data_IF_455737828837
#
_entry.id   IF_455737828837
#
_cell.length_a   1.000
_cell.length_b   1.000
_cell.length_c   1.000
_cell.angle_alpha   90.00
_cell.angle_beta   90.00
_cell.angle_gamma   90.00
#
_symmetry.space_group_name_H-M   'P 1'
#
loop_
_entity.id
_entity.type
_entity.pdbx_description
1 polymer ?
#
# COMPACT_ATOMS: atom_id res chain seq x y z
N UNK A 1 50.21 -19.53 2.35
CA UNK A 1 51.70 -18.74 2.79
C UNK A 1 52.34 -19.83 1.58
N UNK A 2 52.46 -19.47 0.79
CA UNK A 2 53.87 -20.50 -0.18
C UNK A 2 55.02 -19.67 0.29
N UNK A 3 55.75 -21.18 0.70
CA UNK A 3 57.14 -20.83 1.03
C UNK A 3 58.23 -20.50 -0.26
N UNK A 4 58.31 -19.35 -0.58
CA UNK A 4 59.19 -18.55 -1.69
C UNK A 4 60.39 -19.50 -1.69
N UNK A 5 60.95 -20.05 -2.38
CA UNK A 5 62.51 -20.76 -2.55
C UNK A 5 63.52 -19.33 -2.26
N UNK A 6 64.54 -19.18 -1.69
CA UNK A 6 64.72 -17.76 -1.79
C UNK A 6 65.88 -17.80 -2.97
N UNK A 7 66.26 -18.86 -3.51
CA UNK A 7 66.20 -19.53 -5.14
C UNK A 7 65.99 -18.75 -6.48
N UNK A 8 64.58 -18.57 -6.18
CA UNK A 8 63.89 -18.03 -7.22
C UNK A 8 64.35 -16.64 -8.00
N UNK A 9 64.04 -16.84 -9.14
CA UNK A 9 64.67 -15.61 -9.99
C UNK A 9 64.01 -14.70 -9.88
N UNK A 10 62.40 -14.84 -9.21
CA UNK A 10 62.01 -13.65 -8.68
C UNK A 10 62.57 -12.93 -7.64
N UNK A 11 63.23 -13.73 -6.40
CA UNK A 11 63.62 -13.24 -5.41
C UNK A 11 64.85 -12.47 -5.49
N UNK A 12 65.85 -12.95 -6.33
CA UNK A 12 66.64 -12.51 -7.00
C UNK A 12 66.90 -11.35 -7.79
N UNK A 13 65.42 -10.92 -8.35
CA UNK A 13 65.10 -9.70 -9.48
C UNK A 13 64.65 -9.15 -8.03
N UNK A 14 63.77 -9.10 -7.62
CA UNK A 14 63.34 -8.17 -6.00
C UNK A 14 64.69 -7.83 -5.49
N UNK A 15 65.70 -8.40 -4.98
CA UNK A 15 66.59 -7.69 -4.13
C UNK A 15 67.46 -7.11 -5.24
N UNK A 16 67.83 -7.65 -6.07
CA UNK A 16 68.32 -6.52 -7.50
C UNK A 16 67.80 -5.11 -7.67
N UNK A 17 66.14 -5.38 -7.78
CA UNK A 17 65.56 -3.93 -7.86
C UNK A 17 65.58 -2.89 -6.49
N UNK A 18 65.61 -4.05 -5.30
CA UNK A 18 65.57 -3.26 -4.33
C UNK A 18 66.93 -2.73 -3.65
N UNK A 19 68.10 -3.38 -4.02
CA UNK A 19 69.18 -2.67 -3.94
C UNK A 19 69.64 -2.07 -4.97
N UNK A 20 70.08 -0.71 -5.04
CA UNK A 20 70.78 -0.13 -5.81
C UNK A 20 72.34 -0.09 -5.57
N UNK A 21 73.10 -0.84 -6.53
CA UNK A 21 74.26 -1.29 -6.23
C UNK A 21 75.25 -0.38 -7.13
N UNK A 22 74.65 0.52 -7.77
CA UNK A 22 75.30 1.93 -8.17
C UNK A 22 76.03 2.55 -7.60
N UNK A 23 75.41 2.95 -6.19
CA UNK A 23 76.40 4.38 -4.76
C UNK A 23 77.53 3.34 -4.64
N UNK A 24 77.35 2.19 -4.24
CA UNK A 24 78.29 0.70 -3.44
C UNK A 24 79.51 0.79 -4.71
N UNK A 25 79.24 0.34 -5.62
CA UNK A 25 80.47 0.33 -7.02
C UNK A 25 81.08 1.28 -6.84
N UNK A 26 80.32 2.53 -6.65
CA UNK A 26 80.90 4.05 -7.00
C UNK A 26 81.79 4.35 -6.04
N UNK A 27 81.47 4.08 -4.75
CA UNK A 27 82.19 3.78 -3.25
C UNK A 27 83.87 2.87 -3.69
N UNK A 28 83.41 1.72 -4.10
CA UNK A 28 84.89 0.63 -4.03
C UNK A 28 85.32 1.25 -4.99
N UNK A 29 85.19 1.31 -6.31
CA UNK A 29 85.86 2.97 -7.26
C UNK A 29 86.56 3.76 -6.44
N UNK A 30 86.03 4.51 -5.64
CA UNK A 30 86.86 5.86 -4.98
C UNK A 30 87.63 5.17 -3.77
N UNK A 31 87.33 3.89 -3.24
CA UNK A 31 88.19 3.32 -2.17
C UNK A 31 89.70 2.81 -2.89
N UNK A 32 89.42 1.73 -3.79
CA UNK A 32 90.68 1.32 -4.50
C UNK A 32 91.15 2.75 -5.31
N UNK A 33 90.79 3.31 -5.71
CA UNK A 33 91.63 4.62 -6.17
C UNK A 33 92.16 5.56 -5.06
N UNK A 34 91.89 5.30 -3.67
CA UNK A 34 92.14 6.11 -2.76
C UNK A 34 93.69 4.80 -1.79
N UNK A 35 93.31 3.87 -1.94
CA UNK A 35 94.00 3.09 -2.41
C UNK A 35 95.71 3.26 -2.87
N UNK A 36 95.31 2.93 -4.29
CA UNK A 36 96.53 3.81 -5.08
C UNK A 36 97.59 4.83 -4.80
N UNK A 37 96.66 5.50 -4.76
CA UNK A 37 97.15 6.99 -4.18
C UNK A 37 97.83 7.16 -2.42
N UNK A 38 97.78 6.00 -2.11
CA UNK A 38 98.45 5.67 -0.76
C UNK A 38 99.86 5.09 -0.76
N UNK A 39 99.54 3.92 -1.99
CA UNK A 39 100.72 2.96 -2.35
C UNK A 39 101.92 3.68 -3.16
N UNK A 40 101.14 4.63 -4.20
CA UNK A 40 102.31 5.62 -4.90
C UNK A 40 102.22 6.69 -4.08
N UNK A 41 103.92 7.12 -4.35
CA UNK A 41 104.32 8.40 -3.30
C UNK A 41 103.28 9.82 -4.37
N UNK A 42 102.29 9.78 -4.31
CA UNK A 42 101.22 11.06 -4.92
C UNK A 42 101.42 11.98 -3.81
N UNK A 43 101.06 13.00 -4.18
CA UNK A 43 101.31 14.84 -3.15
C UNK A 43 100.35 14.52 -2.22
N UNK A 44 100.47 14.89 -0.67
CA UNK A 44 99.86 15.06 0.39
C UNK A 44 98.42 15.33 -0.05
N UNK A 45 98.48 16.59 -1.09
CA UNK A 45 97.23 17.49 -1.20
C UNK A 45 96.02 16.13 -1.97
N UNK A 46 96.55 15.42 -3.01
CA UNK A 46 96.04 14.77 -3.77
C UNK A 46 94.97 13.76 -3.22
N UNK A 47 96.11 13.25 -1.97
CA UNK A 47 95.61 12.12 -1.30
C UNK A 47 94.30 12.60 0.04
N UNK A 48 94.70 14.20 -0.04
CA UNK A 48 93.44 14.41 0.80
C UNK A 48 92.00 15.14 0.09
N UNK A 49 92.37 15.01 -0.97
CA UNK A 49 90.87 15.08 -2.00
C UNK A 49 90.55 13.92 -2.72
N UNK A 50 91.16 12.76 -2.08
CA UNK A 50 90.60 11.50 -2.72
C UNK A 50 90.00 10.84 -1.20
N UNK A 51 90.34 11.55 -0.25
CA UNK A 51 89.89 11.12 1.28
C UNK A 51 88.29 11.68 1.18
N UNK A 52 88.94 13.38 1.34
CA UNK A 52 87.48 13.92 1.67
C UNK A 52 86.02 13.49 0.56
N UNK A 53 86.61 13.34 -1.15
CA UNK A 53 85.41 12.82 -1.80
C UNK A 53 85.10 11.20 -1.66
N UNK A 54 85.86 10.43 -1.10
CA UNK A 54 85.76 8.78 -0.17
C UNK A 54 84.45 9.06 0.82
N UNK A 55 84.96 9.97 2.31
CA UNK A 55 83.85 10.49 2.97
C UNK A 55 82.56 11.17 2.79
N UNK A 56 82.85 11.94 1.75
CA UNK A 56 81.62 12.30 1.07
C UNK A 56 80.65 11.17 0.53
N UNK A 57 81.33 10.54 -0.65
CA UNK A 57 80.44 9.25 -1.30
C UNK A 57 79.57 8.21 0.00
N UNK A 58 80.25 8.01 0.83
CA UNK A 58 80.11 7.30 2.25
C UNK A 58 79.03 7.61 3.00
N UNK A 59 79.17 8.97 3.48
CA UNK A 59 77.85 9.74 4.34
C UNK A 59 76.74 9.84 3.23
N UNK A 60 76.81 9.87 1.70
CA UNK A 60 75.92 10.23 0.66
C UNK A 60 75.74 8.40 0.80
N UNK A 61 76.14 7.67 0.85
CA UNK A 61 75.75 6.40 0.99
C UNK A 61 74.47 5.92 2.03
N UNK A 62 75.51 6.07 3.12
CA UNK A 62 74.58 5.93 4.38
C UNK A 62 73.14 6.82 4.66
N UNK A 63 73.31 7.61 4.17
CA UNK A 63 71.85 8.41 4.15
C UNK A 63 71.07 7.57 2.87
N UNK A 64 71.45 7.56 1.97
CA UNK A 64 70.87 6.96 0.69
C UNK A 64 70.55 5.33 0.93
N UNK A 65 71.57 3.99 1.60
CA UNK A 65 70.71 3.13 2.02
C UNK A 65 69.79 2.81 3.26
N UNK A 66 70.24 3.24 4.57
CA UNK A 66 69.75 3.58 5.95
C UNK A 66 68.21 4.28 6.03
N UNK A 67 68.66 5.23 5.83
CA UNK A 67 67.64 6.28 6.24
C UNK A 67 66.44 6.18 5.07
N UNK A 68 66.89 6.29 4.01
CA UNK A 68 65.77 6.08 2.54
C UNK A 68 65.46 5.08 2.66
N UNK A 69 65.79 3.62 2.64
CA UNK A 69 65.35 2.30 2.51
C UNK A 69 64.56 2.22 3.89
N UNK A 70 65.09 2.56 4.78
CA UNK A 70 63.92 2.25 6.06
C UNK A 70 62.80 3.18 5.73
N UNK A 71 63.01 4.53 5.96
CA UNK A 71 61.68 5.20 5.67
C UNK A 71 60.71 4.71 4.60
N UNK A 72 61.44 4.09 3.04
CA UNK A 72 60.06 3.51 2.34
C UNK A 72 59.29 2.51 3.02
N UNK A 73 60.62 1.42 3.53
CA UNK A 73 59.75 0.44 3.89
C UNK A 73 58.58 0.64 4.89
N UNK A 74 59.01 1.63 5.80
CA UNK A 74 57.85 2.38 7.03
C UNK A 74 56.21 3.08 6.04
N UNK A 75 56.87 3.66 4.83
CA UNK A 75 55.93 3.92 4.51
C UNK A 75 55.38 2.77 3.55
N UNK A 76 55.84 2.03 2.69
CA UNK A 76 55.49 0.67 2.37
C UNK A 76 54.55 -0.15 2.91
N UNK A 77 54.66 -0.08 4.70
CA UNK A 77 53.72 -0.97 5.71
C UNK A 77 52.67 -0.07 5.97
N UNK A 78 52.27 1.46 5.90
CA UNK A 78 51.57 2.24 6.33
C UNK A 78 50.60 1.82 5.40
N UNK A 79 50.98 2.47 4.26
CA UNK A 79 49.90 2.33 3.02
C UNK A 79 49.53 1.20 2.17
N UNK A 80 49.98 0.07 3.33
CA UNK A 80 49.75 -0.99 3.15
C UNK A 80 48.41 -1.36 3.92
N UNK A 81 48.62 -0.98 5.22
CA UNK A 81 47.53 -1.24 5.96
C UNK A 81 46.42 -0.04 6.10
N UNK A 82 46.54 1.29 5.16
CA UNK A 82 45.68 2.10 4.89
C UNK A 82 44.89 1.44 3.73
N UNK A 83 45.39 0.96 3.17
CA UNK A 83 44.78 -0.07 1.39
C UNK A 83 43.69 -0.82 1.80
N UNK A 84 44.51 -1.72 3.22
CA UNK A 84 43.72 -2.80 3.60
C UNK A 84 42.07 -2.75 4.16
N UNK A 85 42.51 -1.21 4.93
CA UNK A 85 41.42 -0.76 5.29
C UNK A 85 40.60 0.15 4.77
N UNK A 86 40.53 0.55 3.51
CA UNK A 86 39.92 0.95 3.06
C UNK A 86 39.47 -0.23 2.12
N UNK A 87 39.62 -1.32 1.44
CA UNK A 87 39.17 -2.69 0.79
C UNK A 87 38.01 -2.75 1.81
N UNK A 88 38.25 -3.12 3.17
CA UNK A 88 37.12 -3.62 4.10
C UNK A 88 36.49 -3.00 4.19
N UNK A 89 36.22 -1.41 4.45
CA UNK A 89 35.56 -0.05 4.13
C UNK A 89 34.75 -0.19 3.10
N UNK A 90 34.78 -0.74 1.37
CA UNK A 90 34.66 -1.04 0.26
C UNK A 90 33.45 -1.97 0.45
N UNK A 91 34.13 -3.00 0.85
CA UNK A 91 33.42 -4.31 0.93
C UNK A 91 31.86 -4.14 1.90
N UNK A 92 32.21 -2.91 3.45
CA UNK A 92 31.13 -3.42 3.73
C UNK A 92 30.15 -2.38 3.18
N UNK A 93 30.95 -1.21 2.59
CA UNK A 93 29.65 -0.37 1.53
C UNK A 93 29.06 -1.09 0.64
N UNK A 94 29.40 -2.08 -0.12
CA UNK A 94 28.89 -3.61 -0.86
C UNK A 94 27.87 -3.86 -0.52
N UNK A 95 28.21 -4.64 0.83
CA UNK A 95 27.18 -5.25 1.66
C UNK A 95 26.02 -4.61 1.79
N UNK A 96 26.32 -3.34 2.35
CA UNK A 96 25.13 -2.71 2.92
C UNK A 96 24.15 -2.10 1.68
N UNK A 97 24.69 -1.89 0.44
CA UNK A 97 24.60 -1.36 -0.53
C UNK A 97 23.29 -3.21 -0.73
N UNK A 98 23.94 -3.92 -0.83
CA UNK A 98 23.08 -5.18 -1.63
C UNK A 98 22.41 -5.10 -0.53
N UNK A 99 21.83 -5.08 0.45
CA UNK A 99 20.74 -4.93 1.51
C UNK A 99 19.57 -4.38 1.39
N UNK A 100 20.48 -3.24 1.06
CA UNK A 100 19.45 -2.22 0.95
C UNK A 100 18.88 -2.64 -0.37
N UNK A 101 19.18 -2.86 -1.54
CA UNK A 101 18.63 -3.25 -2.67
C UNK A 101 17.93 -4.12 -2.47
N UNK A 102 17.76 -5.16 -1.42
CA UNK A 102 17.12 -6.09 -1.04
C UNK A 102 15.89 -5.86 -0.58
N UNK A 103 16.13 -4.68 0.21
CA UNK A 103 14.80 -4.59 0.97
C UNK A 103 13.98 -3.18 0.03
N UNK A 104 14.51 -2.45 -0.91
CA UNK A 104 13.60 -2.16 -2.00
C UNK A 104 13.23 -2.48 -2.84
N UNK A 105 14.22 -3.71 -3.04
CA UNK A 105 12.95 -4.83 -4.09
C UNK A 105 11.70 -5.22 -3.24
N UNK A 106 11.51 -5.38 -2.20
CA UNK A 106 10.71 -5.98 -1.09
C UNK A 106 9.53 -4.98 -0.96
N UNK A 107 9.71 -4.42 -1.05
CA UNK A 107 9.00 -2.86 -0.76
C UNK A 107 8.43 -2.37 -2.29
N UNK A 108 9.08 -2.29 -3.49
CA UNK A 108 8.41 -1.99 -4.25
C UNK A 108 7.25 -3.35 -4.87
N UNK A 109 7.70 -4.81 -4.60
CA UNK A 109 6.64 -5.57 -4.68
C UNK A 109 5.10 -5.52 -3.91
N UNK A 110 5.53 -4.92 -2.76
CA UNK A 110 4.65 -4.90 -1.46
C UNK A 110 3.71 -3.05 -2.24
N UNK A 111 4.02 -2.48 -2.72
CA UNK A 111 3.34 -1.23 -3.22
C UNK A 111 2.95 -1.63 -4.48
N UNK A 112 3.49 -2.42 -5.28
CA UNK A 112 2.39 -3.32 -6.41
C UNK A 112 1.19 -3.49 -6.24
N UNK A 113 1.30 -4.89 -5.07
CA UNK A 113 0.52 -5.21 -4.96
C UNK A 113 -0.57 -4.71 -3.83
N UNK A 114 -0.62 -3.36 -3.26
CA UNK A 114 -0.80 -2.49 -2.78
C UNK A 114 -1.91 -1.91 -3.87
N UNK A 115 -1.07 -1.14 -5.38
CA UNK A 115 -1.80 -0.63 -6.16
C UNK A 115 -2.94 -1.87 -6.77
N UNK A 116 -2.47 -2.91 -6.69
CA UNK A 116 -3.83 -4.11 -7.38
C UNK A 116 -4.80 -4.19 -6.61
N UNK A 117 -4.53 -4.17 -5.16
CA UNK A 117 -5.82 -4.26 -4.35
C UNK A 117 -6.46 -3.15 -4.97
N UNK A 118 -5.96 -1.40 -4.68
CA UNK A 118 -6.82 -0.46 -4.99
C UNK A 118 -7.19 -0.69 -6.30
N UNK A 119 -6.87 -1.15 -7.28
CA UNK A 119 -7.67 -1.42 -8.22
C UNK A 119 -8.91 -2.30 -8.00
N UNK A 120 -8.74 -3.19 -7.59
CA UNK A 120 -9.56 -3.80 -7.62
C UNK A 120 -10.93 -3.19 -6.23
N UNK A 121 -10.39 -2.79 -5.35
CA UNK A 121 -11.24 -1.84 -5.45
C UNK A 121 -12.40 -0.86 -5.92
N UNK A 122 -11.24 0.00 -6.64
CA UNK A 122 -11.79 0.81 -7.67
C UNK A 122 -12.79 0.31 -8.67
N UNK A 123 -12.53 -1.28 -8.76
CA UNK A 123 -13.50 -1.81 -10.00
C UNK A 123 -14.76 -2.48 -8.92
N UNK A 124 -14.73 -2.67 -8.06
CA UNK A 124 -15.69 -2.93 -7.02
C UNK A 124 -16.83 -1.81 -6.76
N UNK A 125 -16.02 -0.45 -6.49
CA UNK A 125 -16.39 0.87 -5.96
C UNK A 125 -17.28 1.38 -7.13
N UNK A 126 -16.53 1.18 -8.55
CA UNK A 126 -17.87 1.08 -9.46
C UNK A 126 -18.95 0.38 -9.72
N UNK A 127 -18.43 -0.89 -9.82
CA UNK A 127 -20.16 -1.53 -9.76
C UNK A 127 -20.77 -1.26 -8.82
N UNK A 128 -20.54 -0.77 -7.87
CA UNK A 128 -21.21 -0.45 -5.96
C UNK A 128 -21.85 0.65 -6.87
N UNK A 129 -21.67 1.51 -7.37
CA UNK A 129 -22.35 2.91 -7.66
C UNK A 129 -23.27 3.13 -8.99
N UNK A 130 -22.85 1.87 -9.85
CA UNK A 130 -24.00 1.28 -10.50
C UNK A 130 -24.88 1.09 -10.32
N UNK A 131 -25.35 0.29 -9.30
CA UNK A 131 -26.81 -0.26 -8.55
C UNK A 131 -26.75 0.59 -7.67
N UNK A 132 -28.27 0.58 -7.31
CA UNK A 132 -29.76 1.77 -7.03
C UNK A 132 -29.18 2.02 -5.12
N UNK A 133 -29.05 2.70 -5.08
CA UNK A 133 -28.45 3.02 -3.28
C UNK A 133 -29.65 2.26 -2.31
N UNK A 134 -28.66 1.57 -1.47
CA UNK A 134 -29.39 0.73 -0.50
C UNK A 134 -30.96 1.60 -0.10
N UNK A 135 -30.43 2.66 0.23
CA UNK A 135 -31.85 3.55 0.88
C UNK A 135 -33.12 3.58 -0.27
N UNK A 136 -33.08 3.93 -1.28
CA UNK A 136 -33.90 4.21 -2.45
C UNK A 136 -34.70 2.79 -2.52
N UNK A 137 -33.46 1.57 -2.57
CA UNK A 137 -34.45 0.22 -2.69
C UNK A 137 -35.27 -0.09 -1.60
N UNK A 138 -34.51 0.03 -0.50
CA UNK A 138 -35.06 0.57 1.16
C UNK A 138 -36.65 0.84 0.66
N UNK A 139 -36.92 2.45 1.03
CA UNK A 139 -38.07 3.08 0.44
C UNK A 139 -39.04 2.48 -0.57
N UNK A 140 -38.23 2.04 -2.17
CA UNK A 140 -38.89 1.34 -2.97
C UNK A 140 -39.68 -0.04 -2.31
N UNK A 141 -39.11 -0.90 -1.83
CA UNK A 141 -39.68 -2.11 -1.02
C UNK A 141 -40.64 -1.77 0.28
N UNK A 142 -40.59 -0.58 0.89
CA UNK A 142 -41.49 -0.14 1.82
C UNK A 142 -42.72 0.07 0.98
N UNK A 143 -42.53 0.93 -0.15
CA UNK A 143 -43.83 1.41 -0.84
C UNK A 143 -44.58 0.59 -1.84
N UNK A 144 -43.73 -0.82 -2.55
CA UNK A 144 -44.25 -2.11 -3.11
C UNK A 144 -45.15 -2.60 -1.82
N UNK A 145 -44.55 -2.72 -0.48
CA UNK A 145 -45.32 -3.63 0.59
C UNK A 145 -46.89 -2.83 1.29
N UNK A 146 -46.64 -1.27 1.02
CA UNK A 146 -48.00 -0.61 1.31
C UNK A 146 -48.74 -1.01 0.23
N UNK A 147 -48.73 -0.73 -0.69
CA UNK A 147 -49.29 -1.37 -2.02
C UNK A 147 -49.75 -2.56 -2.19
N UNK A 148 -48.99 -3.16 -1.68
CA UNK A 148 -49.66 -5.32 -1.71
C UNK A 148 -50.46 -5.03 -0.50
N UNK A 149 -50.45 -4.49 0.48
CA UNK A 149 -51.55 -4.43 1.90
C UNK A 149 -52.55 -3.88 1.14
N UNK A 150 -52.71 -2.72 1.04
CA UNK A 150 -53.77 -1.65 -0.01
C UNK A 150 -54.49 -2.94 -1.41
N UNK A 151 -53.66 -3.27 -1.79
CA UNK A 151 -54.72 -4.13 -2.71
C UNK A 151 -55.51 -5.53 -2.02
N UNK A 152 -54.49 -6.20 -0.92
CA UNK A 152 -55.38 -7.31 -0.09
C UNK A 152 -56.72 -6.90 0.57
N UNK A 153 -56.01 -5.33 1.18
CA UNK A 153 -57.48 -5.19 1.33
C UNK A 153 -58.55 -4.67 0.89
N UNK A 154 -57.95 -4.21 -0.15
CA UNK A 154 -59.71 -4.08 -1.57
C UNK A 154 -59.49 -5.26 -2.39
N UNK A 155 -58.99 -6.68 -1.97
CA UNK A 155 -59.48 -7.73 -2.76
C UNK A 155 -60.57 -8.26 -1.76
N UNK A 156 -60.12 -8.22 0.05
CA UNK A 156 -60.56 -8.30 0.88
C UNK A 156 -62.30 -8.03 0.74
N UNK A 157 -62.43 -6.38 0.69
CA UNK A 157 -63.40 -5.42 0.50
C UNK A 157 -64.41 -5.77 -0.73
N UNK A 158 -63.86 -6.24 -1.59
CA UNK A 158 -64.41 -7.15 -2.86
C UNK A 158 -65.06 -8.59 -2.44
N UNK A 159 -64.45 -9.11 -1.87
CA UNK A 159 -64.75 -10.36 -1.86
C UNK A 159 -65.79 -10.73 -1.06
N UNK A 160 -65.91 -9.64 0.49
CA UNK A 160 -67.15 -9.44 1.64
C UNK A 160 -68.50 -9.29 0.64
N UNK A 161 -68.19 -8.19 0.05
CA UNK A 161 -69.32 -7.52 -0.97
C UNK A 161 -69.89 -8.72 -2.12
N UNK A 162 -69.04 -9.38 -3.02
CA UNK A 162 -69.39 -10.41 -3.25
C UNK A 162 -70.18 -11.30 -3.03
N UNK A 163 -69.66 -12.10 -1.77
CA UNK A 163 -70.27 -12.85 -0.33
C UNK A 163 -71.75 -12.51 -0.32
N UNK A 164 -71.61 -11.44 0.23
CA UNK A 164 -73.03 -10.49 0.78
C UNK A 164 -74.00 -10.38 -0.32
N UNK A 165 -73.60 -10.45 -2.04
CA UNK A 165 -74.23 -10.39 -3.04
C UNK A 165 -74.92 -11.75 -3.18
N UNK A 166 -74.21 -13.24 -2.97
CA UNK A 166 -74.22 -14.43 -3.44
C UNK A 166 -75.29 -14.43 -2.19
N UNK A 167 -75.54 -13.98 -0.81
CA UNK A 167 -76.15 -14.41 0.12
C UNK A 167 -77.99 -13.78 -0.33
N UNK A 168 -77.83 -12.93 -0.82
CA UNK A 168 -78.73 -11.64 -1.31
C UNK A 168 -79.52 -12.07 -2.23
N UNK A 169 -78.69 -12.99 -3.27
CA UNK A 169 -79.28 -13.65 -4.44
C UNK A 169 -79.76 -15.63 -3.88
N UNK A 170 -79.17 -15.78 -3.13
CA UNK A 170 -79.85 -16.88 -2.56
C UNK A 170 -80.90 -16.25 -1.91
N UNK A 171 -81.45 -15.57 -1.27
CA UNK A 171 -82.89 -14.80 -0.53
C UNK A 171 -83.72 -14.67 -1.51
N UNK A 172 -83.58 -14.38 -3.20
CA UNK A 172 -83.97 -13.99 -3.66
C UNK A 172 -84.52 -15.20 -4.36
N UNK A 173 -83.64 -16.00 -4.77
CA UNK A 173 -84.11 -17.77 -5.26
C UNK A 173 -84.94 -18.54 -3.99
N UNK A 174 -84.56 -18.40 -3.22
CA UNK A 174 -85.44 -18.63 -1.99
C UNK A 174 -86.90 -17.91 -2.39
N UNK A 175 -87.17 -16.72 -2.28
CA UNK A 175 -88.21 -15.96 -2.35
C UNK A 175 -89.25 -16.20 -3.48
N UNK A 176 -88.54 -16.80 -4.78
CA UNK A 176 -89.23 -16.90 -5.82
C UNK A 176 -89.29 -18.53 -6.24
N UNK A 177 -88.54 -19.89 -5.33
CA UNK A 177 -88.79 -20.59 -5.15
C UNK A 177 -90.62 -21.00 -4.35
N UNK A 178 -90.08 -20.10 -2.97
CA UNK A 178 -91.09 -20.38 -2.33
C UNK A 178 -93.07 -19.28 -2.73
N UNK A 179 -92.71 -18.05 -3.59
CA UNK A 179 -93.67 -17.51 -4.72
C UNK A 179 -94.13 -18.70 -5.67
N UNK A 180 -93.42 -19.66 -6.34
CA UNK A 180 -93.73 -20.80 -7.29
C UNK A 180 -94.48 -21.66 -6.56
N UNK A 181 -93.86 -22.06 -5.04
CA UNK A 181 -94.53 -22.98 -4.04
C UNK A 181 -96.11 -22.52 -4.10
N UNK A 182 -95.97 -21.21 -3.26
CA UNK A 182 -97.57 -20.82 -3.01
C UNK A 182 -98.09 -20.35 -4.08
N UNK A 183 -98.08 -20.40 -5.44
CA UNK A 183 -98.49 -20.42 -6.77
C UNK A 183 -98.99 -21.73 -6.84
N UNK A 184 -97.85 -22.86 -6.89
CA UNK A 184 -98.32 -24.01 -7.09
C UNK A 184 -100.09 -24.85 -6.06
N UNK A 185 -99.67 -23.87 -4.97
CA UNK A 185 -100.18 -24.44 -3.84
C UNK A 185 -101.79 -23.28 -3.87
N UNK A 186 -101.73 -22.35 -4.72
CA UNK A 186 -103.05 -21.80 -4.95
C UNK A 186 -103.93 -22.21 -5.87
N UNK A 187 -103.52 -22.93 -6.66
CA UNK A 187 -103.56 -23.63 -7.90
C UNK A 187 -104.80 -25.34 -7.15
N UNK A 188 -104.41 -25.18 -6.02
CA UNK A 188 -104.65 -26.50 -5.27
C UNK A 188 -105.94 -26.23 -3.69
N UNK A 189 -105.86 -24.55 -3.69
CA UNK A 189 -106.35 -24.49 -2.06
C UNK A 189 -107.49 -23.62 -2.12
N UNK A 190 -108.43 -23.96 -3.25
CA UNK A 190 -109.81 -22.82 -3.01
C UNK A 190 -110.68 -24.05 -1.70
N UNK A 191 -109.97 -23.97 -0.63
CA UNK A 191 -110.46 -24.54 0.19
C UNK A 191 -109.89 -23.67 2.08
N UNK A 192 -110.80 -23.09 2.62
CA UNK A 192 -110.68 -23.05 3.86
C UNK A 192 -109.75 -21.80 4.32
N UNK A 193 -110.80 -20.50 4.62
CA UNK A 193 -109.96 -19.74 5.56
C UNK A 193 -110.45 -20.13 7.78
N UNK A 194 -109.51 -19.40 8.47
CA UNK A 194 -109.37 -19.07 9.57
C UNK A 194 -108.87 -18.12 10.58
N UNK A 195 -108.44 -17.17 10.47
CA UNK A 195 -108.83 -16.08 11.83
C UNK A 195 -108.02 -17.27 12.94
N UNK A 196 -106.52 -15.95 13.49
CA UNK A 196 -106.82 -15.26 15.03
C UNK A 196 -105.38 -14.58 15.33
N UNK A 197 -105.68 -13.78 16.46
CA UNK A 197 -104.57 -12.67 17.08
C UNK A 197 -103.91 -13.33 18.26
N UNK A 198 -103.12 -12.72 18.50
CA UNK A 198 -102.91 -12.00 20.21
C UNK A 198 -101.26 -11.74 20.61
N UNK A 199 -101.23 -10.70 20.98
CA UNK A 199 -99.67 -9.78 22.02
C UNK A 199 -98.91 -10.36 22.27
N UNK A 200 -97.68 -9.69 22.85
CA UNK A 200 -96.81 -9.55 24.06
C UNK A 200 -95.96 -8.61 24.17
N UNK A 201 -95.69 -8.05 25.40
CA UNK A 201 -95.33 -6.52 25.11
C UNK A 201 -93.63 -6.64 26.59
N UNK A 202 -93.01 -5.28 26.41
CA UNK A 202 -91.99 -4.93 27.28
C UNK A 202 -90.22 -5.02 26.41
N UNK A 203 -89.75 -4.04 26.64
CA UNK A 203 -89.06 -2.98 27.61
C UNK A 203 -88.05 -2.05 27.25
N UNK A 204 -87.74 -0.84 27.39
CA UNK A 204 -86.49 0.41 27.30
C UNK A 204 -85.46 0.03 27.11
N UNK A 205 -84.61 1.00 26.64
CA UNK A 205 -84.14 2.66 27.20
C UNK A 205 -83.89 3.34 26.40
N UNK A 206 -84.22 4.90 26.35
CA UNK A 206 -83.56 5.71 25.51
C UNK A 206 -82.43 6.60 26.74
N UNK A 207 -81.06 6.95 26.28
CA UNK A 207 -80.35 8.16 27.45
C UNK A 207 -79.85 8.36 25.39
N UNK A 208 -79.42 9.56 24.90
CA UNK A 208 -79.52 10.82 26.06
C UNK A 208 -78.28 11.26 26.15
N UNK A 209 -77.35 12.11 25.20
CA UNK A 209 -76.89 13.42 25.39
C UNK A 209 -75.70 13.94 26.14
N UNK A 210 -75.11 14.39 25.27
CA UNK A 210 -73.95 15.23 25.65
C UNK A 210 -72.40 15.28 25.39
N UNK A 211 -71.63 16.32 24.96
CA UNK A 211 -71.50 17.82 24.56
C UNK A 211 -70.39 17.98 23.92
N UNK A 212 -70.21 19.00 23.39
CA UNK A 212 -69.00 19.63 22.89
C UNK A 212 -67.90 20.09 23.85
N UNK A 213 -67.06 20.15 23.31
CA UNK A 213 -66.24 21.27 23.84
C UNK A 213 -64.71 21.59 23.10
N UNK A 214 -64.50 22.93 22.35
CA UNK A 214 -63.22 23.24 22.12
C UNK A 214 -62.45 23.24 23.43
N UNK A 215 -60.59 23.29 23.21
CA UNK A 215 -60.34 23.49 24.05
C UNK A 215 -58.38 23.83 23.70
N UNK A 216 -58.35 25.17 23.40
CA UNK A 216 -57.04 25.46 22.85
C UNK A 216 -56.13 25.53 24.23
N UNK A 217 -55.09 25.44 23.89
CA UNK A 217 -54.35 25.51 24.94
C UNK A 217 -52.43 25.58 25.26
N UNK A 218 -52.50 27.23 24.90
CA UNK A 218 -51.13 27.74 24.70
C UNK A 218 -50.71 27.67 25.86
N UNK A 219 -49.03 27.02 25.31
CA UNK A 219 -48.09 26.96 26.51
C UNK A 219 -46.86 26.93 26.46
N UNK A 220 -46.07 28.03 25.96
CA UNK A 220 -44.36 28.17 26.18
C UNK A 220 -43.46 27.26 26.87
N UNK A 221 -42.43 27.46 26.61
CA UNK A 221 -41.22 27.76 27.07
C UNK A 221 -39.56 26.71 26.23
N UNK A 222 -38.85 27.68 26.00
CA UNK A 222 -37.81 27.97 26.37
C UNK A 222 -36.50 27.05 25.32
N UNK A 223 -35.56 27.22 24.88
CA UNK A 223 -34.79 28.51 25.01
C UNK A 223 -33.57 27.76 25.21
N UNK A 224 -32.47 27.91 24.20
CA UNK A 224 -31.20 28.38 24.69
C UNK A 224 -30.30 27.69 23.11
N UNK A 225 -29.26 29.00 22.72
CA UNK A 225 -28.94 29.25 21.69
C UNK A 225 -27.38 28.17 22.06
N UNK A 226 -26.63 27.93 21.28
CA UNK A 226 -24.91 28.31 21.31
C UNK A 226 -24.25 28.34 20.19
N UNK A 227 -23.45 29.21 19.67
CA UNK A 227 -22.65 29.74 19.29
C UNK A 227 -21.65 28.96 18.48
N UNK A 228 -21.52 30.23 17.16
CA UNK A 228 -19.95 30.38 16.71
C UNK A 228 -18.95 29.22 16.95
N UNK A 229 -18.22 29.29 14.99
CA UNK A 229 -16.62 28.59 15.60
C UNK A 229 -16.33 28.65 13.80
N UNK A 230 -15.68 29.47 13.39
CA UNK A 230 -15.13 29.70 12.76
C UNK A 230 -13.70 29.04 11.55
N UNK A 231 -13.49 29.00 10.40
CA UNK A 231 -11.86 28.42 9.75
C UNK A 231 -11.47 27.86 8.74
N UNK A 232 -11.49 28.31 7.54
CA UNK A 232 -10.31 28.16 6.45
C UNK A 232 -10.07 26.31 6.43
N UNK A 233 -9.87 26.16 5.14
CA UNK A 233 -8.47 26.50 4.58
C UNK A 233 -8.85 25.28 2.88
N UNK A 234 -7.89 25.56 1.54
CA UNK A 234 -7.32 24.75 0.84
C UNK A 234 -8.91 24.94 -0.40
N UNK A 235 -8.39 25.59 -0.96
CA UNK A 235 -8.20 25.34 -2.62
C UNK A 235 -7.27 25.00 -3.40
N UNK A 236 -7.33 24.23 -3.98
CA UNK A 236 -6.13 23.40 -4.44
C UNK A 236 -6.53 23.01 -6.28
N UNK A 237 -5.49 23.89 -6.92
CA UNK A 237 -4.63 24.07 -7.75
C UNK A 237 -5.54 22.79 -8.37
N UNK A 238 -5.93 22.70 -9.81
CA UNK A 238 -6.19 22.11 -10.98
C UNK A 238 -5.60 22.77 -12.13
N UNK A 239 -4.77 21.93 -12.51
CA UNK A 239 -3.41 21.68 -13.74
C UNK A 239 -3.54 20.24 -13.70
N UNK A 240 -3.32 19.08 -14.31
CA UNK A 240 -4.02 19.08 -16.09
C UNK A 240 -2.41 18.99 -17.07
N UNK A 241 -1.53 17.99 -16.80
CA UNK A 241 -0.77 17.41 -17.71
C UNK A 241 -0.38 15.95 -17.35
N UNK A 242 -1.54 15.11 -17.95
CA UNK A 242 -1.12 14.69 -19.42
C UNK A 242 0.44 14.44 -19.92
N UNK A 243 1.58 13.53 -19.08
CA UNK A 243 2.36 13.09 -19.80
C UNK A 243 2.18 11.81 -19.55
N UNK A 244 1.74 10.24 -20.57
CA UNK A 244 1.96 8.99 -20.42
C UNK A 244 3.09 9.00 -21.63
N UNK A 245 4.24 8.69 -21.24
CA UNK A 245 5.49 8.09 -21.84
C UNK A 245 5.64 6.80 -21.26
N UNK A 246 5.05 5.97 -22.23
CA UNK A 246 5.14 4.32 -21.78
C UNK A 246 6.51 3.76 -22.58
N UNK A 247 7.30 3.82 -22.08
CA UNK A 247 8.73 3.11 -22.24
C UNK A 247 8.74 1.70 -22.55
N UNK A 248 8.16 0.79 -23.05
CA UNK A 248 7.72 -0.05 -23.88
C UNK A 248 9.65 -1.04 -24.21
N UNK A 249 10.34 -1.47 -22.93
CA UNK A 249 11.11 -2.22 -23.16
C UNK A 249 10.91 -3.68 -23.76
N UNK A 250 10.97 -3.51 -25.06
CA UNK A 250 11.26 -5.03 -25.61
C UNK A 250 12.36 -5.46 -25.36
N UNK A 251 11.71 -6.96 -24.89
CA UNK A 251 12.18 -8.02 -24.28
C UNK A 251 13.12 -9.03 -25.82
N UNK A 252 14.19 -8.06 -25.76
CA UNK A 252 15.18 -9.06 -26.94
C UNK A 252 16.11 -10.14 -26.61
N UNK A 253 15.07 -11.18 -26.29
CA UNK A 253 15.44 -12.82 -26.88
C UNK A 253 17.24 -12.59 -26.94
N UNK A 254 17.59 -13.49 -26.56
CA UNK A 254 18.09 -15.18 -26.58
C UNK A 254 18.99 -15.25 -27.48
N UNK A 255 19.94 -15.95 -28.00
CA UNK A 255 20.69 -16.56 -28.32
C UNK A 255 22.30 -15.47 -28.86
N UNK A 256 23.32 -16.10 -28.19
CA UNK A 256 23.92 -17.44 -28.60
C UNK A 256 24.49 -18.41 -27.81
N UNK A 257 24.37 -19.14 -27.51
CA UNK A 257 25.32 -20.44 -27.55
C UNK A 257 25.68 -20.60 -28.55
N UNK A 258 27.20 -20.69 -29.17
CA UNK A 258 28.05 -21.46 -29.80
C UNK A 258 29.29 -20.95 -29.72
#
# INVERSE_FOLDING_TARGET
MSLLDPNSEEAIIRVRLATDQRPLKKLVRRFVSLKRAAETSQSPETRQLLLSAFLTDLALYEVNILTKQSHIQRMNVAQQNDFREDLDSVKNEIEQTRTDIGTLKDELENEKSRRAHMLEYDIVAKKCIEIQSREESERNMAALQQEIESLNMQKQKIQEALDYRKLLFKNVVNALHTMKEAIENTDTSSFSSNTRRINNKKKFARIGSSSASLAESDLALGGDDVEEGEEADGDRRRSSSEEEEEGAYKDETRMDES
#
